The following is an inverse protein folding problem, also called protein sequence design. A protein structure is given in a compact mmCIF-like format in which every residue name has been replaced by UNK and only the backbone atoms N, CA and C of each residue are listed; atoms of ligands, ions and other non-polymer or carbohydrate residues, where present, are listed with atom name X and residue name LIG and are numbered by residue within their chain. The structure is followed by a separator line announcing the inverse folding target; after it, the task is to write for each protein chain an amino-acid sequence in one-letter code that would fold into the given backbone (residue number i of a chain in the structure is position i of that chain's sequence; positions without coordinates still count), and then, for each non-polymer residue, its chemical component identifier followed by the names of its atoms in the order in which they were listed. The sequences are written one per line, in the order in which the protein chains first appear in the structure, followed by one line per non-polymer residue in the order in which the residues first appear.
data_IF_858061393948
#
_entry.id   IF_858061393948
#
_cell.length_a   1.000
_cell.length_b   1.000
_cell.length_c   1.000
_cell.angle_alpha   90.00
_cell.angle_beta   90.00
_cell.angle_gamma   90.00
#
_symmetry.space_group_name_H-M   'P 1'
#
loop_
_entity.id
_entity.type
_entity.pdbx_description
1 polymer ?
#
# COMPACT_ATOMS: atom_id res chain seq x y z
N UNK A 1 45.80 -14.84 33.62
CA UNK A 1 45.06 -16.03 33.64
C UNK A 1 43.73 -16.11 32.48
N UNK A 2 44.12 -16.63 31.40
CA UNK A 2 42.93 -16.46 30.20
C UNK A 2 41.68 -17.38 30.59
N UNK A 3 40.39 -16.98 30.79
CA UNK A 3 39.15 -17.84 30.71
C UNK A 3 39.21 -19.26 29.80
N UNK A 4 38.88 -20.36 30.55
CA UNK A 4 39.12 -21.21 29.54
C UNK A 4 37.16 -20.88 29.33
N UNK A 5 37.61 -21.39 27.50
CA UNK A 5 36.18 -21.14 26.99
C UNK A 5 35.19 -22.65 27.07
N UNK A 6 34.18 -22.41 27.36
CA UNK A 6 33.10 -23.74 27.37
C UNK A 6 33.63 -24.52 26.43
N UNK A 7 33.24 -25.76 26.85
CA UNK A 7 33.44 -26.79 25.53
C UNK A 7 32.20 -27.04 24.87
N UNK A 8 31.56 -26.22 24.98
CA UNK A 8 30.16 -26.03 23.78
C UNK A 8 30.63 -25.20 22.88
N UNK A 9 31.82 -24.37 22.85
CA UNK A 9 32.62 -23.77 21.84
C UNK A 9 33.22 -23.91 21.14
N UNK A 10 34.06 -25.20 21.77
CA UNK A 10 35.27 -26.14 21.00
C UNK A 10 34.32 -27.04 20.23
N UNK A 11 32.93 -27.57 20.52
CA UNK A 11 32.67 -28.56 19.21
C UNK A 11 31.79 -27.79 17.96
N UNK A 12 30.97 -26.41 18.51
CA UNK A 12 30.42 -25.85 17.52
C UNK A 12 32.07 -25.36 15.93
N UNK A 13 33.49 -24.97 16.86
CA UNK A 13 34.27 -24.65 15.63
C UNK A 13 34.74 -26.31 14.96
N UNK A 14 34.42 -26.91 15.50
CA UNK A 14 34.84 -28.34 15.56
C UNK A 14 33.77 -28.79 13.78
N UNK A 15 32.75 -28.37 13.74
CA UNK A 15 31.15 -28.23 13.38
C UNK A 15 31.43 -27.61 12.06
N UNK A 16 32.06 -26.65 12.18
CA UNK A 16 32.21 -25.28 11.31
C UNK A 16 32.98 -25.71 10.19
N UNK A 17 34.44 -26.41 10.80
CA UNK A 17 35.58 -26.62 10.25
C UNK A 17 35.11 -27.73 9.35
N UNK A 18 34.05 -28.43 9.58
CA UNK A 18 33.85 -29.77 8.94
C UNK A 18 33.10 -29.39 7.58
N UNK A 19 32.28 -28.77 7.75
CA UNK A 19 31.53 -28.02 6.77
C UNK A 19 31.86 -27.15 5.92
N UNK A 20 33.09 -26.54 6.30
CA UNK A 20 33.84 -25.46 5.24
C UNK A 20 34.70 -26.72 4.21
N UNK A 21 35.15 -27.71 4.70
CA UNK A 21 35.95 -28.68 3.77
C UNK A 21 34.88 -29.53 2.56
N UNK A 22 33.42 -29.51 3.24
CA UNK A 22 32.88 -30.21 1.78
C UNK A 22 32.41 -29.13 1.24
N UNK A 23 32.82 -27.58 1.20
CA UNK A 23 31.90 -26.56 -0.03
C UNK A 23 33.17 -26.61 -0.88
N UNK A 24 34.12 -26.63 -0.64
CA UNK A 24 35.47 -26.14 -1.39
C UNK A 24 35.98 -27.52 -2.72
N UNK A 25 35.01 -28.13 -2.94
CA UNK A 25 35.11 -28.85 -4.32
C UNK A 25 33.79 -28.90 -5.56
N UNK A 26 33.21 -27.87 -5.46
CA UNK A 26 32.43 -27.38 -6.06
C UNK A 26 32.53 -26.47 -7.00
N UNK A 27 33.44 -26.47 -7.75
CA UNK A 27 33.35 -24.61 -9.19
C UNK A 27 32.16 -25.63 -10.37
N UNK A 28 30.98 -24.75 -10.01
CA UNK A 28 30.22 -25.19 -11.46
C UNK A 28 30.65 -24.39 -12.71
N UNK A 29 31.12 -24.87 -13.73
CA UNK A 29 30.90 -24.34 -15.04
C UNK A 29 29.68 -24.08 -15.27
N UNK A 30 29.96 -23.26 -16.73
CA UNK A 30 28.54 -22.50 -17.14
C UNK A 30 28.21 -23.39 -18.32
N UNK A 31 26.86 -23.64 -18.48
CA UNK A 31 26.26 -24.68 -19.68
C UNK A 31 25.99 -24.56 -20.90
N UNK A 32 26.58 -25.09 -21.42
CA UNK A 32 26.79 -25.37 -23.12
C UNK A 32 25.45 -25.77 -23.68
N UNK A 33 25.22 -24.94 -25.19
CA UNK A 33 24.07 -24.53 -26.14
C UNK A 33 23.89 -25.37 -26.70
N UNK A 34 24.25 -26.94 -26.28
CA UNK A 34 23.65 -28.11 -26.48
C UNK A 34 22.94 -28.77 -25.76
N UNK A 35 22.57 -28.25 -24.13
CA UNK A 35 21.76 -28.52 -23.49
C UNK A 35 20.32 -27.86 -23.04
N UNK A 36 20.63 -26.59 -24.15
CA UNK A 36 18.84 -25.54 -24.02
C UNK A 36 18.21 -26.59 -25.21
N UNK A 37 18.88 -27.27 -26.02
CA UNK A 37 17.85 -27.73 -26.89
C UNK A 37 17.13 -29.29 -26.73
N UNK A 38 17.12 -29.47 -25.80
CA UNK A 38 16.66 -31.11 -25.01
C UNK A 38 15.85 -30.78 -23.95
N UNK A 39 15.72 -29.60 -23.21
CA UNK A 39 14.56 -29.06 -22.39
C UNK A 39 13.40 -28.63 -23.64
N UNK A 40 13.73 -27.51 -24.57
CA UNK A 40 12.62 -27.23 -25.49
C UNK A 40 11.90 -28.41 -26.37
N UNK A 41 12.43 -29.55 -26.71
CA UNK A 41 11.34 -30.65 -26.78
C UNK A 41 10.76 -31.28 -26.09
N UNK A 42 10.97 -31.84 -25.08
CA UNK A 42 10.11 -31.91 -23.89
C UNK A 42 8.44 -31.13 -23.66
N UNK A 43 8.77 -29.86 -23.95
CA UNK A 43 6.93 -28.89 -23.73
C UNK A 43 6.75 -29.02 -24.90
N UNK A 44 7.05 -29.75 -25.64
CA UNK A 44 6.43 -29.91 -26.88
C UNK A 44 4.85 -31.00 -27.10
N UNK A 45 5.35 -31.95 -26.48
CA UNK A 45 4.68 -33.57 -26.25
C UNK A 45 3.39 -33.51 -25.24
N UNK A 46 3.25 -32.42 -24.24
CA UNK A 46 2.34 -32.47 -23.53
C UNK A 46 1.06 -31.19 -23.74
N UNK A 47 0.72 -31.23 -25.25
CA UNK A 47 -0.42 -30.10 -25.55
C UNK A 47 -0.93 -31.08 -27.05
N UNK A 48 -1.75 -32.10 -27.01
CA UNK A 48 -3.08 -32.20 -27.57
C UNK A 48 -4.15 -32.83 -26.29
N UNK A 49 -5.15 -32.76 -27.25
CA UNK A 49 -6.31 -33.32 -26.92
C UNK A 49 -7.33 -31.97 -26.17
N UNK A 50 -7.83 -31.12 -26.87
CA UNK A 50 -9.49 -31.14 -26.65
C UNK A 50 -10.49 -31.13 -27.79
N UNK A 51 -11.62 -32.05 -27.39
CA UNK A 51 -12.68 -31.93 -27.89
C UNK A 51 -13.47 -32.88 -27.58
N UNK A 52 -15.07 -33.22 -27.82
CA UNK A 52 -16.01 -32.91 -26.54
C UNK A 52 -16.96 -34.31 -26.52
N UNK A 53 -17.84 -34.60 -25.55
CA UNK A 53 -18.89 -35.55 -26.20
C UNK A 53 -20.17 -34.88 -24.60
N UNK A 54 -21.54 -34.92 -25.07
CA UNK A 54 -22.75 -34.84 -24.44
C UNK A 54 -23.09 -35.90 -23.61
N UNK A 55 -23.52 -35.88 -22.55
CA UNK A 55 -24.91 -36.77 -22.73
C UNK A 55 -25.39 -36.73 -20.91
N UNK A 56 -26.92 -36.44 -20.85
CA UNK A 56 -27.83 -36.32 -20.12
C UNK A 56 -27.97 -36.35 -18.99
N UNK A 57 -29.40 -35.89 -18.28
CA UNK A 57 -30.31 -35.85 -17.11
C UNK A 57 -30.30 -36.90 -16.10
N UNK A 58 -30.47 -36.91 -14.81
CA UNK A 58 -31.47 -37.68 -14.29
C UNK A 58 -32.25 -36.36 -13.14
N UNK A 59 -32.91 -35.85 -13.22
CA UNK A 59 -34.42 -35.28 -12.16
C UNK A 59 -34.75 -36.08 -11.29
N UNK A 60 -35.30 -35.48 -9.93
CA UNK A 60 -36.02 -36.18 -9.16
C UNK A 60 -36.86 -35.27 -8.01
N UNK A 61 -38.04 -34.81 -8.39
CA UNK A 61 -39.27 -34.12 -7.65
C UNK A 61 -38.93 -33.12 -6.18
N UNK A 62 -39.78 -32.00 -6.34
CA UNK A 62 -40.36 -31.16 -5.56
C UNK A 62 -41.15 -32.10 -4.59
N UNK A 63 -40.88 -31.77 -2.95
CA UNK A 63 -42.28 -32.14 -2.28
C UNK A 63 -42.47 -30.21 -1.49
N UNK A 64 -43.87 -30.15 -1.81
CA UNK A 64 -44.31 -29.03 -0.78
C UNK A 64 -45.23 -29.43 0.51
N UNK A 65 -45.04 -29.18 1.54
CA UNK A 65 -45.89 -29.00 2.83
C UNK A 65 -45.28 -27.87 3.44
N UNK A 66 -46.31 -26.78 4.15
CA UNK A 66 -47.38 -27.09 4.63
C UNK A 66 -47.11 -26.48 6.13
N UNK A 67 -47.10 -25.37 6.71
CA UNK A 67 -47.54 -24.38 7.58
C UNK A 67 -46.94 -24.77 8.95
N UNK A 68 -46.44 -24.22 10.22
CA UNK A 68 -46.87 -24.31 11.62
C UNK A 68 -45.63 -23.12 12.18
N UNK A 69 -46.12 -22.52 13.44
CA UNK A 69 -45.81 -21.24 14.02
C UNK A 69 -44.43 -22.08 14.75
N UNK A 70 -44.20 -20.92 16.02
CA UNK A 70 -43.23 -20.58 16.92
C UNK A 70 -41.82 -21.38 17.08
N UNK A 71 -40.75 -20.28 16.99
CA UNK A 71 -40.67 -19.76 18.70
C UNK A 71 -39.71 -18.90 18.00
N UNK A 72 -39.34 -17.69 18.98
CA UNK A 72 -38.42 -16.69 18.85
C UNK A 72 -36.77 -17.26 19.13
N UNK A 73 -35.69 -16.81 18.12
CA UNK A 73 -34.64 -17.06 18.47
C UNK A 73 -34.05 -15.89 18.41
N UNK A 74 -33.51 -15.08 18.73
CA UNK A 74 -32.47 -13.58 18.84
C UNK A 74 -31.31 -14.21 17.68
N UNK A 75 -31.99 -13.42 16.77
CA UNK A 75 -30.42 -13.45 15.42
C UNK A 75 -29.83 -12.17 16.63
N UNK A 76 -28.31 -13.21 16.37
CA UNK A 76 -27.10 -12.47 16.60
C UNK A 76 -26.62 -11.81 16.09
N UNK A 77 -26.80 -10.50 16.53
CA UNK A 77 -26.77 -9.21 15.50
C UNK A 77 -25.12 -9.08 15.17
N UNK A 78 -25.21 -9.08 14.03
CA UNK A 78 -23.40 -9.11 13.09
C UNK A 78 -23.27 -7.61 13.78
N UNK A 79 -22.09 -7.80 14.05
CA UNK A 79 -21.23 -6.58 14.73
C UNK A 79 -20.92 -5.29 13.55
N UNK A 80 -21.23 -4.21 13.12
CA UNK A 80 -20.56 -3.64 11.76
C UNK A 80 -19.22 -3.24 11.24
N UNK A 81 -19.39 -3.38 10.35
CA UNK A 81 -17.29 -3.21 9.76
C UNK A 81 -16.88 -2.13 10.50
N UNK A 82 -15.72 -2.48 10.59
CA UNK A 82 -14.85 -1.45 11.55
C UNK A 82 -14.98 0.18 10.71
N UNK A 83 -14.71 0.15 9.71
CA UNK A 83 -15.01 1.01 8.65
C UNK A 83 -16.25 2.07 8.45
N UNK A 84 -17.84 0.87 8.52
CA UNK A 84 -18.80 1.86 9.19
C UNK A 84 -18.86 2.37 10.58
N UNK A 85 -18.52 1.58 11.31
CA UNK A 85 -18.65 2.38 12.58
C UNK A 85 -17.49 3.61 12.31
N UNK A 86 -16.27 3.51 12.29
CA UNK A 86 -15.69 5.01 12.45
C UNK A 86 -16.35 5.67 11.43
N UNK A 87 -17.10 5.69 10.65
CA UNK A 87 -17.67 6.95 9.25
C UNK A 87 -18.70 7.43 10.06
N UNK A 88 -20.00 6.03 11.08
CA UNK A 88 -20.98 6.61 11.90
C UNK A 88 -20.64 7.14 12.88
N UNK A 89 -19.59 7.13 13.48
CA UNK A 89 -19.32 8.05 14.81
C UNK A 89 -18.91 9.49 13.98
N UNK A 90 -18.33 9.64 12.50
CA UNK A 90 -17.39 10.36 12.18
C UNK A 90 -18.85 11.78 12.07
N UNK A 91 -20.10 10.96 11.75
CA UNK A 91 -21.13 11.98 10.96
C UNK A 91 -22.26 11.95 12.21
N UNK A 92 -22.05 11.57 13.67
CA UNK A 92 -23.20 11.32 14.16
C UNK A 92 -24.42 10.78 13.98
N UNK A 93 -24.18 10.00 13.54
CA UNK A 93 -25.30 8.55 12.81
C UNK A 93 -24.95 7.29 14.02
N UNK A 94 -26.24 6.69 14.18
CA UNK A 94 -26.22 5.44 15.41
C UNK A 94 -25.60 4.56 14.20
N UNK A 95 -25.29 3.82 14.73
CA UNK A 95 -24.49 2.61 13.61
C UNK A 95 -25.98 1.40 13.19
N UNK A 96 -27.43 1.66 14.23
CA UNK A 96 -28.32 1.12 14.25
C UNK A 96 -29.06 1.63 13.36
N UNK A 97 -29.32 3.15 13.09
CA UNK A 97 -29.71 3.71 11.73
C UNK A 97 -29.30 3.78 10.57
N UNK A 98 -28.25 3.03 10.47
CA UNK A 98 -26.94 3.04 9.07
C UNK A 98 -27.51 1.36 8.89
N UNK A 99 -27.12 0.38 9.78
CA UNK A 99 -27.97 -0.96 9.55
C UNK A 99 -29.57 -0.93 8.83
N UNK A 100 -30.49 0.14 9.68
CA UNK A 100 -31.85 -0.09 9.06
C UNK A 100 -32.11 0.54 7.65
N UNK A 101 -30.93 1.57 7.33
CA UNK A 101 -31.21 2.49 5.64
C UNK A 101 -30.39 1.46 4.94
N UNK A 102 -29.71 0.83 5.06
CA UNK A 102 -29.05 0.26 3.93
C UNK A 102 -29.01 -1.45 3.66
N UNK A 103 -29.79 -2.19 4.92
CA UNK A 103 -29.90 -3.52 4.47
C UNK A 103 -28.90 -4.52 4.83
N UNK A 104 -28.90 -5.46 5.64
CA UNK A 104 -27.78 -6.36 5.96
C UNK A 104 -27.23 -7.42 4.96
N UNK A 105 -26.78 -6.70 3.45
CA UNK A 105 -26.15 -7.63 2.36
C UNK A 105 -24.59 -6.44 1.92
N UNK A 106 -24.01 -6.51 3.06
CA UNK A 106 -22.78 -6.29 2.26
C UNK A 106 -21.69 -7.23 2.70
N UNK A 107 -21.82 -7.73 1.28
CA UNK A 107 -20.52 -8.88 1.28
C UNK A 107 -19.57 -8.51 0.04
N UNK A 108 -19.22 -7.02 -0.04
CA UNK A 108 -18.42 -6.54 -1.13
C UNK A 108 -17.71 -5.48 0.03
N UNK A 109 -16.43 -5.85 -0.61
CA UNK A 109 -15.11 -5.05 0.23
C UNK A 109 -14.63 -3.98 -0.29
N UNK A 110 -15.32 -3.20 -0.65
CA UNK A 110 -15.42 -1.73 -1.26
C UNK A 110 -15.99 -0.58 -0.24
N UNK A 111 -14.51 0.51 0.34
CA UNK A 111 -15.46 1.32 1.20
C UNK A 111 -16.07 1.89 0.57
N UNK A 112 -17.42 2.04 0.69
CA UNK A 112 -18.68 2.62 -0.26
C UNK A 112 -18.29 3.96 0.12
N UNK A 113 -18.20 5.11 -1.17
CA UNK A 113 -18.21 6.62 -1.12
C UNK A 113 -19.56 6.75 -1.87
N UNK A 114 -20.25 7.58 -1.27
CA UNK A 114 -21.87 8.04 -1.79
C UNK A 114 -21.26 8.36 -3.39
N UNK A 115 -20.39 8.69 -4.00
CA UNK A 115 -20.00 8.55 -5.48
C UNK A 115 -19.33 7.51 -5.89
N UNK A 116 -19.59 7.03 -6.97
CA UNK A 116 -19.33 6.08 -8.13
C UNK A 116 -17.69 6.62 -8.34
N UNK A 117 -16.62 5.87 -8.41
CA UNK A 117 -14.95 6.03 -8.76
C UNK A 117 -15.34 6.23 -10.79
N UNK A 118 -14.81 7.56 -11.07
CA UNK A 118 -14.71 7.65 -12.43
C UNK A 118 -13.40 7.18 -12.62
N UNK A 119 -13.26 5.73 -13.89
CA UNK A 119 -11.86 5.36 -13.93
C UNK A 119 -11.30 6.68 -15.07
N UNK A 120 -9.91 6.88 -14.94
CA UNK A 120 -9.70 7.78 -15.38
C UNK A 120 -10.03 9.43 -15.97
N UNK A 121 -10.79 9.35 -14.81
CA UNK A 121 -11.78 10.85 -14.72
C UNK A 121 -11.16 11.97 -14.65
N UNK A 122 -9.61 12.24 -14.73
CA UNK A 122 -8.77 13.43 -14.41
C UNK A 122 -9.02 13.83 -13.01
N UNK A 123 -9.19 15.01 -12.97
CA UNK A 123 -9.61 15.87 -11.67
C UNK A 123 -10.92 16.02 -11.55
N UNK A 124 -11.63 15.74 -10.14
CA UNK A 124 -12.86 15.97 -9.98
C UNK A 124 -13.35 17.62 -9.87
N UNK A 125 -13.88 18.11 -10.91
CA UNK A 125 -14.86 19.11 -10.00
C UNK A 125 -15.82 19.80 -9.11
N UNK A 126 -16.43 18.61 -8.30
CA UNK A 126 -17.85 18.68 -7.60
C UNK A 126 -16.84 18.36 -6.24
N UNK A 127 -15.39 17.47 -5.86
CA UNK A 127 -14.84 17.31 -5.14
C UNK A 127 -14.17 18.28 -3.84
N UNK A 128 -14.26 18.78 -2.89
CA UNK A 128 -13.18 19.33 -2.19
C UNK A 128 -12.16 18.33 -1.64
N UNK A 129 -11.04 18.95 -1.75
CA UNK A 129 -9.68 18.76 -1.95
C UNK A 129 -9.59 18.14 -0.33
N UNK A 130 -9.64 19.80 0.43
CA UNK A 130 -9.55 19.78 1.58
C UNK A 130 -7.64 19.66 1.78
N UNK A 131 -7.06 19.39 2.79
CA UNK A 131 -5.65 19.51 3.94
C UNK A 131 -4.99 18.03 3.15
N UNK A 132 -5.47 17.27 3.26
CA UNK A 132 -5.05 16.14 3.91
C UNK A 132 -5.77 15.33 2.37
N UNK A 133 -4.84 14.49 1.42
CA UNK A 133 -4.84 13.87 0.08
C UNK A 133 -4.15 12.52 0.08
N UNK A 134 -4.45 11.51 -0.01
CA UNK A 134 -3.87 10.06 0.09
C UNK A 134 -3.61 10.04 -2.00
N UNK A 135 -2.50 9.39 -1.77
CA UNK A 135 -1.68 9.37 -3.02
C UNK A 135 -1.47 7.74 -3.17
N UNK A 136 -1.80 7.13 -4.62
CA UNK A 136 -0.91 5.90 -4.68
C UNK A 136 -0.73 6.00 -5.94
N UNK A 137 0.22 5.44 -6.46
CA UNK A 137 0.28 5.42 -8.01
C UNK A 137 0.87 3.58 -8.47
N UNK A 138 0.69 3.65 -9.68
CA UNK A 138 0.98 2.09 -9.89
C UNK A 138 1.86 2.39 -11.19
N UNK A 139 2.96 1.67 -11.46
CA UNK A 139 4.23 1.80 -11.99
C UNK A 139 4.77 0.36 -13.04
N UNK A 140 5.16 0.76 -14.50
CA UNK A 140 5.36 -0.33 -14.89
C UNK A 140 6.99 -0.04 -15.29
N UNK A 141 7.53 -1.35 -16.30
CA UNK A 141 8.58 -1.84 -15.86
C UNK A 141 9.24 -0.79 -17.73
N UNK A 142 10.30 -0.47 -17.46
CA UNK A 142 10.93 -0.01 -18.32
C UNK A 142 12.65 0.36 -18.96
N UNK A 143 13.25 0.45 -19.56
CA UNK A 143 14.96 0.34 -19.59
C UNK A 143 15.68 -0.95 -19.97
N UNK A 144 14.34 -2.23 -20.26
CA UNK A 144 15.18 -3.65 -20.52
C UNK A 144 16.03 -3.96 -19.21
N UNK A 145 17.07 -4.57 -19.33
CA UNK A 145 18.52 -5.06 -18.18
C UNK A 145 18.10 -4.07 -17.25
N UNK A 146 17.94 -2.77 -16.77
CA UNK A 146 17.58 -2.00 -15.88
C UNK A 146 16.23 -1.91 -15.04
N UNK A 147 15.57 -2.48 -15.46
CA UNK A 147 13.94 -2.85 -14.29
C UNK A 147 13.87 -1.97 -14.17
N UNK A 148 13.94 -0.15 -14.68
CA UNK A 148 13.30 0.81 -14.01
C UNK A 148 11.37 1.19 -14.04
N UNK A 149 11.00 1.30 -12.86
CA UNK A 149 9.65 1.40 -12.67
C UNK A 149 9.25 2.91 -13.07
N UNK A 150 8.49 3.31 -14.00
CA UNK A 150 8.05 4.50 -14.36
C UNK A 150 6.22 4.37 -14.10
N UNK A 151 5.69 5.90 -13.81
CA UNK A 151 4.43 6.25 -13.67
C UNK A 151 3.87 5.78 -14.74
N UNK A 152 2.32 4.81 -14.71
CA UNK A 152 1.44 4.61 -15.90
C UNK A 152 -0.18 4.80 -15.30
N UNK A 153 -0.39 4.71 -13.23
CA UNK A 153 -1.35 5.04 -13.20
C UNK A 153 -1.59 6.29 -11.92
N UNK A 154 -1.98 6.71 -11.26
CA UNK A 154 -2.21 7.50 -10.03
C UNK A 154 -3.72 7.81 -9.67
N UNK A 155 -3.76 7.70 -8.63
CA UNK A 155 -5.25 8.19 -7.73
C UNK A 155 -4.75 8.95 -6.51
N UNK A 156 -5.45 10.53 -6.57
CA UNK A 156 -5.59 10.94 -5.29
C UNK A 156 -7.32 10.95 -4.68
N UNK A 157 -7.19 10.85 -3.51
CA UNK A 157 -8.16 10.82 -2.76
C UNK A 157 -8.32 11.97 -1.66
N UNK A 158 -9.38 12.59 -0.86
CA UNK A 158 -9.45 13.18 -0.06
C UNK A 158 -9.26 12.56 1.12
N UNK A 159 -9.13 13.18 2.51
CA UNK A 159 -9.49 12.31 3.53
C UNK A 159 -10.81 11.91 3.78
N UNK A 160 -11.99 11.70 3.19
CA UNK A 160 -13.06 11.04 3.54
C UNK A 160 -12.77 10.06 2.57
N UNK A 161 -11.59 9.64 1.52
CA UNK A 161 -11.47 8.79 0.70
C UNK A 161 -12.17 8.91 -0.37
N UNK A 162 -12.79 10.16 -0.80
CA UNK A 162 -13.65 10.47 -2.11
C UNK A 162 -12.80 10.66 -3.11
N UNK A 163 -12.78 10.03 -4.30
CA UNK A 163 -11.85 10.54 -5.49
C UNK A 163 -11.48 11.67 -6.05
N UNK A 164 -10.38 12.44 -5.88
CA UNK A 164 -10.56 13.57 -6.59
C UNK A 164 -9.34 13.47 -7.67
N UNK A 165 -8.61 12.41 -7.88
CA UNK A 165 -8.28 13.02 -9.31
C UNK A 165 -7.50 11.01 -9.28
N UNK A 166 -8.22 10.71 -10.72
CA UNK A 166 -7.40 9.39 -11.27
C UNK A 166 -7.42 9.39 -12.75
N UNK A 167 -5.82 9.14 -13.19
CA UNK A 167 -5.92 9.29 -14.79
C UNK A 167 -4.71 7.78 -14.90
N UNK A 168 -5.21 7.64 -15.71
CA UNK A 168 -3.64 6.95 -16.16
C UNK A 168 -3.14 7.89 -17.29
N UNK A 169 -1.44 7.43 -17.37
CA UNK A 169 -0.36 8.04 -17.58
C UNK A 169 0.10 7.85 -19.05
N UNK A 170 0.44 7.77 -19.56
CA UNK A 170 1.50 7.61 -21.29
C UNK A 170 3.17 7.86 -20.33
N UNK A 171 3.62 6.75 -20.36
CA UNK A 171 5.06 6.69 -20.17
C UNK A 171 5.63 7.30 -21.06
N UNK A 172 6.89 8.25 -20.51
CA UNK A 172 7.56 8.68 -21.94
C UNK A 172 8.68 7.73 -22.68
N UNK A 173 9.00 6.71 -21.75
CA UNK A 173 9.64 5.58 -22.56
C UNK A 173 9.05 4.73 -22.68
N UNK A 174 9.88 3.64 -23.86
CA UNK A 174 9.28 2.39 -24.37
C UNK A 174 8.91 1.00 -22.95
N UNK A 175 7.50 1.05 -22.74
CA UNK A 175 7.06 0.15 -21.93
C UNK A 175 7.58 -1.64 -22.21
N UNK A 176 8.76 -2.00 -21.60
CA UNK A 176 9.04 -3.46 -21.60
C UNK A 176 8.32 -4.28 -20.89
N UNK A 177 8.05 -4.33 -19.41
CA UNK A 177 6.95 -4.86 -19.03
C UNK A 177 5.76 -4.00 -18.15
N UNK A 178 4.75 -4.22 -18.40
CA UNK A 178 3.00 -4.21 -17.81
C UNK A 178 2.95 -4.37 -16.51
N UNK A 179 3.79 -5.37 -16.08
CA UNK A 179 3.40 -6.06 -14.26
C UNK A 179 1.80 -5.68 -14.21
N UNK A 180 0.84 -6.25 -15.09
CA UNK A 180 -0.90 -6.04 -15.03
C UNK A 180 -1.03 -7.16 -13.72
N UNK A 181 -0.41 -7.94 -13.85
CA UNK A 181 -0.56 -8.62 -12.62
C UNK A 181 -0.36 -7.90 -11.60
N UNK A 182 0.39 -7.15 -11.14
CA UNK A 182 0.27 -6.64 -10.04
C UNK A 182 -0.73 -5.33 -10.48
N UNK A 183 0.11 -4.33 -11.31
CA UNK A 183 -0.53 -2.89 -11.41
C UNK A 183 -1.40 -2.78 -12.07
N UNK A 184 -2.30 -3.51 -12.34
CA UNK A 184 -3.85 -3.39 -13.25
C UNK A 184 -3.46 -2.55 -14.60
N UNK A 185 -2.50 -2.35 -14.94
CA UNK A 185 -2.19 -1.68 -16.24
C UNK A 185 -2.23 -2.37 -17.51
N UNK A 186 -2.48 -1.83 -18.78
CA UNK A 186 -2.52 -2.73 -19.37
C UNK A 186 -2.09 -1.98 -20.68
N UNK A 187 -1.35 -2.11 -21.77
CA UNK A 187 -1.77 -1.66 -22.99
C UNK A 187 -3.03 -0.81 -23.88
N UNK A 188 -3.86 -1.46 -23.19
CA UNK A 188 -5.32 -1.17 -23.91
C UNK A 188 -5.25 0.33 -22.66
N UNK A 189 -5.11 0.62 -21.86
CA UNK A 189 -5.72 1.67 -20.99
C UNK A 189 -4.77 2.90 -21.61
N UNK A 190 -3.49 2.97 -22.65
CA UNK A 190 -2.86 3.62 -23.19
C UNK A 190 -3.39 4.55 -24.13
N UNK A 191 -4.64 4.15 -24.78
CA UNK A 191 -5.58 4.87 -25.76
C UNK A 191 -6.47 6.19 -25.13
N UNK A 192 -6.82 5.68 -23.91
CA UNK A 192 -6.97 7.24 -23.54
C UNK A 192 -6.22 7.66 -22.27
N UNK A 193 -4.54 7.12 -22.14
CA UNK A 193 -3.60 7.81 -21.23
C UNK A 193 -3.99 9.19 -21.37
N UNK A 194 -3.70 10.23 -20.68
CA UNK A 194 -2.90 11.42 -20.69
C UNK A 194 -1.41 11.49 -20.58
N UNK A 195 -1.20 12.46 -21.11
CA UNK A 195 0.10 12.93 -21.40
C UNK A 195 1.07 13.02 -19.79
N UNK A 196 2.14 12.54 -19.64
CA UNK A 196 2.80 12.89 -18.49
C UNK A 196 2.98 14.17 -17.58
N UNK A 197 3.23 14.90 -18.82
CA UNK A 197 3.71 16.29 -18.67
C UNK A 197 2.14 16.91 -18.03
N UNK A 198 1.16 16.67 -18.51
CA UNK A 198 0.13 17.33 -18.04
C UNK A 198 -0.92 16.35 -16.97
N UNK A 199 -0.64 15.39 -16.71
CA UNK A 199 -0.86 14.82 -14.86
C UNK A 199 0.51 15.19 -14.23
N UNK A 200 1.73 15.66 -14.61
CA UNK A 200 2.16 15.99 -13.61
C UNK A 200 2.05 17.07 -12.88
N UNK A 201 1.56 17.66 -14.54
CA UNK A 201 1.44 19.63 -13.48
C UNK A 201 -0.13 19.30 -12.87
N UNK A 202 -1.02 18.73 -13.33
CA UNK A 202 -2.16 19.03 -12.72
C UNK A 202 -2.08 18.41 -11.01
N UNK A 203 -1.24 17.05 -10.92
CA UNK A 203 -0.66 16.42 -9.50
C UNK A 203 -0.30 17.54 -8.88
N UNK A 204 0.83 18.06 -9.22
CA UNK A 204 1.56 19.32 -8.74
C UNK A 204 1.04 20.38 -8.21
N UNK A 205 -0.42 21.14 -8.78
CA UNK A 205 -1.13 21.89 -8.31
C UNK A 205 -1.87 21.50 -7.59
N UNK A 206 -2.45 19.93 -7.03
CA UNK A 206 -3.08 19.38 -6.18
C UNK A 206 -2.49 19.21 -4.80
N UNK A 207 -1.35 19.03 -5.14
CA UNK A 207 -0.60 18.38 -3.86
C UNK A 207 0.37 19.57 -3.19
N UNK A 208 -0.03 21.18 -3.51
CA UNK A 208 0.92 22.32 -3.56
C UNK A 208 0.10 22.36 -2.17
N UNK A 209 1.16 22.61 -0.96
CA UNK A 209 0.59 23.51 0.32
C UNK A 209 -0.45 21.91 0.87
N UNK A 210 -0.49 21.08 1.00
CA UNK A 210 -1.46 19.97 1.34
C UNK A 210 -0.77 18.77 2.10
N UNK A 211 -0.92 18.30 2.81
CA UNK A 211 -0.55 16.95 3.51
C UNK A 211 -0.39 15.82 2.39
N UNK A 212 0.61 15.02 2.15
CA UNK A 212 0.17 13.51 1.20
C UNK A 212 0.68 12.55 2.59
N UNK A 213 -0.57 11.59 2.10
CA UNK A 213 -0.46 10.91 3.13
C UNK A 213 -0.16 9.07 1.88
N UNK A 214 0.05 8.38 2.24
CA UNK A 214 0.36 7.36 1.47
C UNK A 214 1.31 5.88 1.97
N UNK A 215 1.12 5.07 1.17
CA UNK A 215 2.46 3.86 1.94
C UNK A 215 3.43 3.73 0.60
N UNK A 216 5.00 4.03 1.72
CA UNK A 216 5.84 4.14 0.61
C UNK A 216 6.24 5.11 -0.38
N UNK A 217 5.55 5.92 -0.23
CA UNK A 217 5.67 7.61 -0.84
C UNK A 217 7.09 8.44 -1.57
N UNK A 218 7.95 7.69 -1.23
CA UNK A 218 9.30 8.08 -1.99
C UNK A 218 9.13 7.46 -3.48
N UNK A 219 8.57 5.89 -3.69
CA UNK A 219 8.24 5.56 -5.19
C UNK A 219 7.52 6.22 -5.48
N UNK A 220 6.42 6.96 -4.94
CA UNK A 220 5.78 7.23 -5.87
C UNK A 220 6.03 8.67 -6.47
N UNK A 221 6.48 9.79 -5.70
CA UNK A 221 7.10 10.70 -6.15
C UNK A 221 8.16 10.90 -6.73
N UNK A 222 9.04 9.54 -6.53
CA UNK A 222 9.68 9.30 -7.72
C UNK A 222 9.46 9.30 -9.13
N UNK A 223 8.72 8.45 -9.32
CA UNK A 223 7.83 8.08 -10.31
C UNK A 223 6.98 9.49 -10.82
N UNK A 224 6.33 10.25 -10.34
CA UNK A 224 5.92 11.36 -10.01
C UNK A 224 7.53 12.53 -10.89
N UNK A 225 8.64 12.46 -10.32
CA UNK A 225 9.36 13.42 -10.75
C UNK A 225 9.16 14.50 -9.66
N UNK A 226 8.70 14.70 -8.99
CA UNK A 226 8.14 15.56 -7.67
C UNK A 226 8.71 15.40 -6.43
N UNK A 227 8.71 16.93 -6.25
CA UNK A 227 9.64 16.70 -4.59
C UNK A 227 8.46 17.20 -3.68
N UNK A 228 8.23 16.98 -2.65
CA UNK A 228 7.59 16.95 -1.48
C UNK A 228 8.48 17.65 -0.21
N UNK A 229 7.55 18.80 0.73
CA UNK A 229 8.22 19.05 2.17
C UNK A 229 8.10 17.57 2.96
N UNK A 230 9.02 17.42 3.20
CA UNK A 230 9.32 15.95 4.73
C UNK A 230 8.01 16.35 5.76
N UNK A 231 8.22 17.45 6.08
CA UNK A 231 6.89 17.94 7.23
C UNK A 231 5.91 18.17 6.64
N UNK A 232 5.24 17.62 5.25
CA UNK A 232 3.62 17.62 4.49
C UNK A 232 3.59 16.01 4.52
N UNK A 233 4.66 15.40 4.55
CA UNK A 233 4.60 13.86 4.46
C UNK A 233 3.78 12.95 5.63
N UNK A 234 2.63 12.13 5.40
CA UNK A 234 2.57 10.97 6.12
C UNK A 234 2.81 9.92 5.81
N UNK A 235 4.24 9.42 5.47
CA UNK A 235 3.95 8.06 4.90
C UNK A 235 3.62 6.81 5.78
N UNK A 236 2.64 6.19 5.92
CA UNK A 236 2.25 4.84 6.68
C UNK A 236 3.23 3.81 6.47
N UNK A 237 3.94 3.66 5.57
CA UNK A 237 5.34 2.13 5.69
C UNK A 237 6.32 2.91 6.91
N UNK A 238 6.74 3.92 7.22
CA UNK A 238 7.63 4.48 7.94
C UNK A 238 6.48 4.70 9.26
N UNK A 239 5.37 4.71 9.88
CA UNK A 239 4.92 4.92 11.26
C UNK A 239 5.63 3.68 11.59
N UNK A 240 6.12 4.51 12.82
CA UNK A 240 6.98 3.53 14.08
C UNK A 240 5.96 2.65 14.72
N UNK A 241 4.16 2.97 15.03
CA UNK A 241 3.24 2.34 15.77
C UNK A 241 2.79 1.16 14.40
N UNK A 242 3.27 0.99 13.35
CA UNK A 242 2.90 0.09 12.48
C UNK A 242 4.13 -0.94 12.43
N UNK A 243 5.34 -1.20 13.16
CA UNK A 243 6.18 -1.92 12.84
C UNK A 243 5.82 -3.29 13.72
N UNK A 244 5.09 -3.25 14.44
CA UNK A 244 4.38 -4.42 15.10
C UNK A 244 3.91 -5.50 13.93
N UNK A 245 3.25 -4.53 12.99
CA UNK A 245 2.52 -5.86 12.00
C UNK A 245 3.85 -6.18 10.75
N UNK A 246 5.03 -5.85 11.51
CA UNK A 246 5.77 -6.31 9.83
C UNK A 246 7.18 -7.71 10.78
N UNK A 247 7.23 -8.58 9.84
CA UNK A 247 8.48 -9.20 10.42
C UNK A 247 9.60 -8.81 9.45
N UNK A 248 9.33 -7.62 8.94
CA UNK A 248 10.71 -6.76 8.19
C UNK A 248 10.74 -5.62 8.22
N UNK A 249 11.82 -4.63 7.57
CA UNK A 249 12.13 -3.20 7.63
C UNK A 249 10.46 -2.16 7.67
N UNK A 250 9.84 -2.69 6.55
CA UNK A 250 8.76 -1.80 6.89
C UNK A 250 7.45 -2.69 6.51
N UNK A 251 6.21 -2.81 7.35
CA UNK A 251 4.95 -3.76 7.04
C UNK A 251 4.66 -2.95 5.31
N UNK A 252 3.93 -4.24 4.94
CA UNK A 252 3.10 -3.88 3.70
C UNK A 252 1.87 -3.42 3.91
N UNK A 253 1.13 -2.72 3.01
CA UNK A 253 -0.26 -2.12 3.22
C UNK A 253 -0.94 -3.34 3.16
N UNK A 254 -1.16 -4.18 2.65
CA UNK A 254 -2.10 -5.15 2.82
C UNK A 254 -2.35 -5.75 3.98
N UNK A 255 -0.89 -6.19 4.75
CA UNK A 255 -1.48 -6.68 6.15
C UNK A 255 -1.80 -5.51 7.16
N UNK A 256 -1.38 -4.37 6.94
CA UNK A 256 -1.75 -3.50 7.47
C UNK A 256 -3.44 -3.43 8.10
N UNK A 257 -3.70 -2.88 6.00
CA UNK A 257 -5.46 -2.94 5.76
C UNK A 257 -6.34 -4.44 6.90
N UNK A 258 -5.40 -5.70 6.32
CA UNK A 258 -5.97 -6.57 6.99
C UNK A 258 -5.77 -6.59 8.69
N UNK A 259 -4.22 -6.36 9.02
CA UNK A 259 -4.62 -6.52 10.54
C UNK A 259 -5.96 -5.00 11.65
N UNK A 260 -5.54 -4.37 10.68
CA UNK A 260 -6.00 -2.64 11.83
C UNK A 260 -7.26 -2.41 11.34
N UNK A 261 -7.35 -2.56 9.78
CA UNK A 261 -8.82 -2.67 9.08
C UNK A 261 -9.74 -3.32 9.46
N UNK A 262 -9.34 -4.38 9.22
CA UNK A 262 -9.99 -5.88 8.82
C UNK A 262 -10.17 -5.97 7.55
N UNK A 263 -9.93 -5.31 6.67
CA UNK A 263 -9.88 -5.23 5.06
C UNK A 263 -9.16 -5.94 4.33
N UNK A 264 -9.70 -6.33 3.19
CA UNK A 264 -8.68 -7.27 2.55
C UNK A 264 -8.16 -6.75 1.23
N UNK A 265 -7.10 -6.56 1.05
CA UNK A 265 -7.44 -5.60 -0.46
C UNK A 265 -6.09 -6.36 -1.24
N UNK A 266 -5.99 -5.74 -2.75
CA UNK A 266 -4.83 -6.60 -3.34
C UNK A 266 -4.65 -7.96 -3.38
N UNK A 267 -6.13 -8.30 -3.60
CA UNK A 267 -6.48 -9.60 -3.86
C UNK A 267 -5.83 -10.37 -5.55
N UNK A 268 -6.59 -9.18 -6.36
CA UNK A 268 -5.63 -9.52 -7.58
C UNK A 268 -4.53 -8.77 -8.21
N UNK A 269 -5.16 -8.07 -9.10
CA UNK A 269 -4.73 -6.71 -9.77
C UNK A 269 -4.93 -5.73 -8.81
N UNK A 270 -3.70 -4.64 -8.67
CA UNK A 270 -3.76 -3.83 -7.56
C UNK A 270 -4.72 -2.42 -8.04
N UNK A 271 -5.42 -1.71 -7.29
CA UNK A 271 -6.73 -0.65 -7.53
C UNK A 271 -5.60 0.57 -6.47
N UNK A 272 -4.87 1.97 -7.01
CA UNK A 272 -4.60 2.92 -6.67
C UNK A 272 -5.73 3.71 -5.96
N UNK A 273 -6.73 3.05 -6.32
CA UNK A 273 -7.43 4.64 -5.94
C UNK A 273 -8.28 3.27 -4.45
N UNK A 274 -7.99 1.98 -4.10
CA UNK A 274 -8.30 1.34 -3.26
C UNK A 274 -7.17 1.47 -2.32
N UNK A 275 -5.99 1.34 -2.80
CA UNK A 275 -4.56 1.58 -1.80
C UNK A 275 -4.44 2.96 -0.87
N UNK A 276 -4.53 4.28 -2.17
CA UNK A 276 -4.92 5.51 -1.48
C UNK A 276 -6.03 5.56 -0.48
N UNK A 277 -7.12 4.42 -0.57
CA UNK A 277 -7.84 5.02 0.74
C UNK A 277 -7.73 3.81 1.75
N UNK A 278 -6.75 2.91 1.70
CA UNK A 278 -6.35 2.03 2.78
C UNK A 278 -5.59 2.84 3.63
N UNK A 279 -4.48 3.73 2.78
CA UNK A 279 -3.44 4.64 3.47
C UNK A 279 -4.06 6.04 3.88
N UNK A 280 -5.27 6.31 3.63
CA UNK A 280 -5.81 7.42 4.16
C UNK A 280 -6.53 6.89 5.36
N UNK A 281 -7.27 6.03 5.45
CA UNK A 281 -7.83 5.32 6.55
C UNK A 281 -7.12 4.90 7.92
N UNK A 282 -6.01 4.22 6.74
CA UNK A 282 -4.67 4.09 8.64
C UNK A 282 -4.37 5.22 9.14
N UNK A 283 -4.18 6.39 8.29
CA UNK A 283 -3.58 7.55 8.73
C UNK A 283 -4.98 8.18 9.56
N UNK A 284 -5.95 8.10 9.39
CA UNK A 284 -7.52 8.61 10.00
C UNK A 284 -7.47 8.17 11.58
N UNK A 285 -7.25 6.29 11.18
CA UNK A 285 -7.47 5.51 12.12
C UNK A 285 -6.49 6.13 13.74
N UNK A 286 -5.23 6.44 13.10
CA UNK A 286 -4.27 6.73 14.14
C UNK A 286 -3.43 7.99 13.95
N UNK A 287 -4.53 9.26 13.51
CA UNK A 287 -4.20 10.39 13.37
C UNK A 287 -3.34 11.13 15.12
N UNK A 288 -4.07 11.04 15.68
CA UNK A 288 -3.10 11.63 16.93
C UNK A 288 -1.46 11.32 16.94
N UNK A 289 -1.39 9.78 17.03
CA UNK A 289 -0.38 9.11 17.20
C UNK A 289 0.60 9.92 15.85
N UNK A 290 -0.04 9.85 14.81
CA UNK A 290 0.83 10.35 13.71
C UNK A 290 1.36 11.84 13.86
N UNK A 291 0.32 12.67 14.67
CA UNK A 291 0.63 13.99 14.40
C UNK A 291 1.35 14.30 15.92
N UNK A 292 1.61 13.20 16.82
CA UNK A 292 2.67 13.38 18.17
C UNK A 292 3.90 12.79 17.09
N UNK A 293 4.15 11.68 16.76
CA UNK A 293 5.55 11.88 16.09
C UNK A 293 5.55 12.72 14.87
N UNK A 294 5.21 13.23 14.57
CA UNK A 294 5.74 14.30 13.48
C UNK A 294 5.93 15.28 14.28
N UNK A 295 5.19 15.77 15.21
CA UNK A 295 5.80 17.14 15.91
C UNK A 295 6.97 17.10 16.53
N UNK A 296 7.10 15.93 17.25
CA UNK A 296 8.67 15.32 17.65
C UNK A 296 9.93 15.28 17.05
N UNK A 297 9.27 15.09 15.45
CA UNK A 297 9.84 14.54 13.84
C UNK A 297 10.82 15.90 13.69
N UNK A 298 9.84 17.13 13.66
CA UNK A 298 9.93 18.40 13.12
C UNK A 298 9.27 19.45 14.17
N UNK A 299 9.83 19.91 15.13
CA UNK A 299 9.61 20.74 15.94
C UNK A 299 9.45 21.93 15.49
N UNK A 300 8.72 22.82 15.52
CA UNK A 300 8.42 24.42 15.42
C UNK A 300 9.17 24.76 16.27
N UNK A 301 10.26 25.13 15.46
CA UNK A 301 10.95 27.07 15.75
C UNK A 301 10.25 27.86 16.17
N UNK A 302 9.52 27.99 17.07
CA UNK A 302 9.31 29.31 17.46
C UNK A 302 10.38 30.32 17.71
N UNK A 303 10.09 31.04 16.59
CA UNK A 303 10.73 32.52 16.84
C UNK A 303 10.92 33.54 17.88
N UNK A 304 11.44 33.25 19.04
CA UNK A 304 11.44 33.70 20.53
C UNK A 304 11.89 35.44 19.63
N UNK A 305 10.64 36.22 20.02
CA UNK A 305 10.91 37.27 19.71
C UNK A 305 12.30 37.65 20.92
N UNK A 306 13.27 38.89 20.02
CA UNK A 306 14.13 39.05 21.14
C UNK A 306 14.52 39.73 22.15
N UNK A 307 14.18 38.78 23.01
CA UNK A 307 15.10 39.15 24.55
C UNK A 307 16.34 39.12 24.44
N UNK A 308 16.97 40.47 24.38
CA UNK A 308 17.96 40.18 24.29
C UNK A 308 18.68 40.12 25.94
N UNK A 309 19.48 39.09 25.79
CA UNK A 309 20.63 38.30 27.07
C UNK A 309 21.63 38.86 26.68
N UNK A 310 21.83 40.34 27.44
CA UNK A 310 23.40 40.93 27.23
C UNK A 310 24.47 39.65 28.34
N UNK A 311 25.08 39.80 27.55
CA UNK A 311 26.76 38.75 27.87
C UNK A 311 27.22 39.78 29.01
N UNK A 312 27.60 39.02 30.46
CA UNK A 312 28.35 39.98 31.08
C UNK A 312 29.76 39.72 31.03
N UNK A 313 30.45 40.76 30.30
CA UNK A 313 32.10 41.19 30.30
C UNK A 313 32.60 40.86 31.21
N UNK A 314 32.93 39.87 31.27
CA UNK A 314 34.58 39.18 32.20
C UNK A 314 34.92 40.90 32.41
N UNK A 315 35.38 41.24 33.73
CA UNK A 315 36.37 42.68 33.94
C UNK A 315 37.58 41.49 34.18
N UNK A 316 38.63 41.84 33.65
CA UNK A 316 40.23 41.56 33.87
C UNK A 316 40.60 41.89 35.03
N UNK A 317 40.69 41.53 36.56
CA UNK A 317 41.18 42.08 37.70
C UNK A 317 43.00 42.48 37.50
N UNK A 318 43.46 43.20 37.05
CA UNK A 318 44.75 43.75 36.78
C UNK A 318 45.24 43.85 38.56
N UNK A 319 45.90 42.67 38.73
CA UNK A 319 46.97 43.02 39.92
C UNK A 319 48.47 43.27 39.92
N UNK A 320 48.52 44.73 40.81
CA UNK A 320 49.94 44.97 40.50
C UNK A 320 49.80 44.89 42.29
N UNK A 321 51.48 43.80 42.30
CA UNK A 321 52.12 43.84 43.78
C UNK A 321 52.73 42.33 43.62
#
# INVERSE_FOLDING_TARGET
MAPELSSNWKKLQSVLKKENSVKADKKRKAPTEQTRNSIAKRRRLLGDLFEPASTKALGVKRRKMGNGSSSGEAAAQAAPSATLALWAEDNDISARDLADAYGEDFKNTTVPTKREDKVNGGLSEDVEIGKYVGLDCEMVGVGGEQDRSVLARISIVNFHGTQVYDSFVRPKEFVTDWRTHVSGVSPKNMATAREFDDVQQEVAKILKGRVIVGHALKNDLDALMLGHSKRDIRDTSKFPGFKQYSTGKYPKLKTLAKEILGVEIQGGEHSSIEDARAAMLLFRRHKSAFDIDHAQRFPVKVQGSGGGKSNPKKKKKKGKH
#
